data_IF_925970483719
#
_entry.id   IF_925970483719
#
_cell.length_a   1.000
_cell.length_b   1.000
_cell.length_c   1.000
_cell.angle_alpha   90.00
_cell.angle_beta   90.00
_cell.angle_gamma   90.00
#
_symmetry.space_group_name_H-M   'P 1'
#
loop_
_entity.id
_entity.type
_entity.pdbx_description
1 polymer ?
#
# COMPACT_ATOMS: atom_id res chain seq x y z
N UNK A 1 -25.17 83.34 8.78
CA UNK A 1 -24.80 82.44 9.88
C UNK A 1 -24.49 81.15 9.32
N UNK A 2 -23.64 80.65 8.71
CA UNK A 2 -23.33 79.29 8.09
C UNK A 2 -22.81 78.46 8.57
N UNK A 3 -23.25 77.51 9.57
CA UNK A 3 -22.67 75.77 10.18
C UNK A 3 -22.04 75.18 9.36
N UNK A 4 -20.52 75.24 9.07
CA UNK A 4 -19.75 74.73 8.42
C UNK A 4 -20.24 72.79 9.33
N UNK A 5 -20.50 72.02 8.64
CA UNK A 5 -20.78 70.71 8.87
C UNK A 5 -19.29 69.63 8.29
N UNK A 6 -18.51 69.18 9.62
CA UNK A 6 -17.11 68.47 9.37
C UNK A 6 -17.97 67.30 8.78
N UNK A 7 -17.54 66.81 8.10
CA UNK A 7 -17.53 65.46 7.47
C UNK A 7 -16.43 64.11 7.98
N UNK A 8 -16.65 63.91 8.95
CA UNK A 8 -16.20 62.88 9.87
C UNK A 8 -15.84 61.74 8.82
N UNK A 9 -14.45 61.54 8.02
CA UNK A 9 -14.21 60.28 7.49
C UNK A 9 -13.66 59.25 8.35
N UNK A 10 -14.37 58.14 8.51
CA UNK A 10 -14.21 56.87 9.65
C UNK A 10 -13.70 56.07 8.51
N UNK A 11 -11.91 55.70 8.90
CA UNK A 11 -11.64 54.97 7.92
C UNK A 11 -11.47 53.79 8.61
N UNK A 12 -12.57 52.36 8.33
CA UNK A 12 -12.70 51.40 8.91
C UNK A 12 -11.59 50.31 8.40
N UNK A 13 -10.22 50.52 8.96
CA UNK A 13 -9.59 49.29 8.24
C UNK A 13 -9.63 47.90 8.48
N UNK A 14 -10.78 47.54 7.60
CA UNK A 14 -10.28 46.21 7.58
C UNK A 14 -9.60 45.65 7.53
N UNK A 15 -8.67 44.87 8.94
CA UNK A 15 -7.82 44.09 9.25
C UNK A 15 -8.06 42.50 8.46
N UNK A 16 -7.65 41.97 7.34
CA UNK A 16 -8.23 41.05 6.84
C UNK A 16 -6.93 40.37 7.86
N UNK A 17 -7.33 39.47 9.05
CA UNK A 17 -6.71 38.29 9.77
C UNK A 17 -6.40 37.13 9.05
N UNK A 18 -5.79 36.91 8.12
CA UNK A 18 -5.65 35.67 6.97
C UNK A 18 -5.06 34.95 8.46
N UNK A 19 -6.18 34.03 9.20
CA UNK A 19 -6.01 33.05 9.80
C UNK A 19 -4.90 32.03 8.96
N UNK A 20 -3.49 32.36 9.39
CA UNK A 20 -2.35 31.34 9.39
C UNK A 20 -2.83 29.77 10.07
N UNK A 21 -3.41 28.98 9.15
CA UNK A 21 -3.51 27.81 9.54
C UNK A 21 -2.06 27.21 9.97
N UNK A 22 -2.17 26.97 11.29
CA UNK A 22 -0.69 26.47 11.85
C UNK A 22 -0.81 25.67 10.89
N UNK A 23 0.49 25.19 10.17
CA UNK A 23 0.66 24.24 9.35
C UNK A 23 1.61 23.28 10.38
N UNK A 24 0.73 21.62 10.28
CA UNK A 24 1.59 20.97 11.32
C UNK A 24 1.35 19.36 10.37
N UNK A 25 2.76 19.23 10.59
CA UNK A 25 2.96 17.99 9.69
C UNK A 25 2.24 16.67 10.70
N UNK A 26 1.27 16.11 10.21
CA UNK A 26 0.31 15.07 10.87
C UNK A 26 -0.45 14.41 9.69
N UNK A 27 -1.02 13.36 9.85
CA UNK A 27 -1.81 12.38 8.87
C UNK A 27 -0.85 11.93 7.90
N UNK A 28 -1.09 11.50 6.61
CA UNK A 28 -0.67 10.95 5.26
C UNK A 28 -0.07 11.34 4.63
N UNK A 29 1.36 11.63 4.14
CA UNK A 29 2.11 12.44 3.13
C UNK A 29 2.95 11.14 2.25
N UNK A 30 2.63 11.66 1.34
CA UNK A 30 3.59 10.51 0.00
C UNK A 30 4.54 11.47 -0.89
N UNK A 31 5.34 10.45 -1.14
CA UNK A 31 6.43 11.69 -2.11
C UNK A 31 6.94 10.01 -3.22
N UNK A 32 7.47 10.88 -4.10
CA UNK A 32 8.18 9.22 -5.42
C UNK A 32 10.15 9.66 -5.18
N UNK A 33 10.36 8.42 -4.87
CA UNK A 33 11.87 8.42 -4.48
C UNK A 33 12.25 8.02 -6.10
N UNK A 34 12.72 8.89 -6.41
CA UNK A 34 13.33 8.63 -7.87
C UNK A 34 14.91 8.38 -7.97
N UNK A 35 15.62 7.25 -8.17
CA UNK A 35 16.64 6.54 -8.05
C UNK A 35 17.09 6.02 -9.68
N UNK A 36 18.06 6.65 -10.57
CA UNK A 36 18.16 6.77 -11.86
C UNK A 36 16.52 6.53 -12.66
N UNK A 37 16.72 5.42 -13.06
CA UNK A 37 15.37 5.02 -13.91
C UNK A 37 14.28 4.30 -12.70
N UNK A 38 14.36 4.24 -11.90
CA UNK A 38 13.53 3.37 -11.25
C UNK A 38 12.57 4.82 -9.93
N UNK A 39 11.74 4.78 -10.31
CA UNK A 39 10.45 5.29 -9.18
C UNK A 39 9.75 4.62 -7.79
N UNK A 40 10.39 4.75 -6.97
CA UNK A 40 9.41 4.10 -5.28
C UNK A 40 8.41 5.31 -4.56
N UNK A 41 7.20 4.94 -4.74
CA UNK A 41 6.21 5.52 -3.75
C UNK A 41 6.71 5.69 -2.49
N UNK A 42 6.80 6.31 -1.49
CA UNK A 42 7.24 6.63 -0.03
C UNK A 42 5.78 7.13 0.18
N UNK A 43 5.41 6.47 1.40
CA UNK A 43 3.83 7.02 1.97
C UNK A 43 4.63 6.90 3.55
N UNK A 44 4.37 8.38 4.51
CA UNK A 44 4.45 8.12 5.61
C UNK A 44 3.39 8.85 6.27
N UNK A 45 3.02 7.99 7.56
CA UNK A 45 1.88 8.46 8.50
C UNK A 45 2.25 9.08 9.59
N UNK A 46 2.30 10.52 9.85
CA UNK A 46 2.07 10.39 10.86
C UNK A 46 1.25 10.52 12.08
N UNK A 47 1.26 10.09 13.02
CA UNK A 47 -0.07 9.96 14.00
C UNK A 47 0.82 10.27 15.64
N UNK A 48 0.85 11.84 15.62
CA UNK A 48 1.68 12.22 17.39
C UNK A 48 2.95 11.88 16.94
N UNK A 49 3.56 10.78 17.96
CA UNK A 49 4.86 10.37 17.78
C UNK A 49 4.82 8.91 17.31
N UNK A 50 3.85 8.02 16.93
CA UNK A 50 3.70 7.30 16.23
C UNK A 50 3.83 7.47 14.38
N UNK A 51 4.92 7.16 14.02
CA UNK A 51 5.01 7.32 12.63
C UNK A 51 5.43 6.23 11.97
N UNK A 52 4.56 5.49 10.91
CA UNK A 52 5.05 4.80 9.96
C UNK A 52 5.35 5.02 8.79
N UNK A 53 5.82 4.02 7.90
CA UNK A 53 6.22 4.05 6.32
C UNK A 53 5.59 2.83 5.71
N UNK A 54 4.71 3.46 4.41
CA UNK A 54 4.67 2.29 3.37
C UNK A 54 5.46 2.40 2.46
N UNK A 55 5.39 1.01 1.62
CA UNK A 55 6.44 0.66 0.29
C UNK A 55 5.16 0.28 -0.49
N UNK A 56 4.27 0.89 -1.51
CA UNK A 56 3.24 0.03 -1.92
C UNK A 56 3.66 -0.70 -3.10
N UNK A 57 4.41 -0.31 -3.91
CA UNK A 57 5.05 -0.80 -4.91
C UNK A 57 5.71 -2.04 -4.79
N UNK A 58 6.35 -2.26 -2.97
CA UNK A 58 7.37 -3.34 -2.69
C UNK A 58 6.38 -4.25 -1.39
N UNK A 59 4.83 -3.67 -1.65
CA UNK A 59 3.75 -4.43 -0.44
C UNK A 59 3.90 -4.35 0.89
N UNK A 60 5.44 -3.22 1.35
CA UNK A 60 5.31 -2.91 2.47
C UNK A 60 4.44 -2.24 3.33
N UNK A 61 4.03 -2.27 4.29
CA UNK A 61 2.89 -1.75 5.06
C UNK A 61 3.38 -1.67 6.57
N UNK A 62 3.23 -0.04 7.57
CA UNK A 62 3.52 -0.23 8.49
C UNK A 62 5.08 -0.16 9.50
N UNK A 63 5.90 -0.06 7.93
CA UNK A 63 7.21 -0.13 8.76
C UNK A 63 7.45 0.61 9.92
N UNK A 64 7.54 0.93 11.23
CA UNK A 64 7.98 1.59 12.10
C UNK A 64 8.77 2.62 12.41
N UNK A 65 9.00 3.84 12.17
CA UNK A 65 9.94 4.43 12.02
C UNK A 65 10.22 5.77 13.85
N UNK A 66 11.17 5.79 13.77
CA UNK A 66 11.42 6.73 14.81
C UNK A 66 11.76 7.91 14.35
N UNK A 67 11.11 8.97 15.39
CA UNK A 67 11.22 10.03 15.23
C UNK A 67 12.11 10.68 16.22
N UNK A 68 13.17 11.27 15.39
CA UNK A 68 14.17 12.39 15.98
C UNK A 68 14.00 13.65 15.54
N UNK A 69 13.31 14.31 15.24
CA UNK A 69 12.50 15.68 14.86
C UNK A 69 11.02 15.34 14.68
N UNK A 70 10.08 16.18 15.37
CA UNK A 70 8.64 16.55 14.70
C UNK A 70 8.53 17.99 15.38
N UNK A 71 7.94 18.91 14.66
CA UNK A 71 7.56 19.95 14.67
C UNK A 71 6.79 20.89 13.67
N UNK A 72 5.79 21.82 13.97
CA UNK A 72 4.94 22.29 13.44
C UNK A 72 5.83 22.49 11.57
N UNK A 73 6.96 22.12 11.92
CA UNK A 73 7.58 22.98 9.76
C UNK A 73 8.92 22.06 9.56
N UNK A 74 8.95 21.09 10.91
CA UNK A 74 9.91 20.10 10.62
C UNK A 74 10.12 18.92 10.62
N UNK A 75 10.26 18.15 10.26
CA UNK A 75 10.67 16.08 10.51
C UNK A 75 11.90 15.38 10.33
N UNK A 76 12.44 14.77 11.29
CA UNK A 76 13.08 13.96 10.90
C UNK A 76 12.99 13.22 11.65
N UNK A 77 13.13 11.84 10.91
CA UNK A 77 12.58 10.19 10.85
C UNK A 77 14.30 9.23 10.43
N UNK A 78 13.79 7.88 11.37
CA UNK A 78 14.86 7.28 11.35
C UNK A 78 13.72 5.62 11.08
N UNK A 79 14.11 4.83 9.78
CA UNK A 79 13.28 3.60 9.87
C UNK A 79 14.80 2.27 9.81
N UNK A 80 14.46 2.09 11.06
CA UNK A 80 15.94 1.31 11.56
C UNK A 80 15.88 0.01 10.38
N UNK A 81 14.38 -0.77 10.17
CA UNK A 81 14.09 -2.21 9.26
C UNK A 81 14.65 -1.92 8.27
N UNK A 82 15.14 -1.05 7.67
CA UNK A 82 15.84 -0.32 6.34
C UNK A 82 16.93 0.58 5.96
N UNK A 83 17.13 1.00 6.99
CA UNK A 83 18.33 1.54 7.24
C UNK A 83 18.31 2.96 6.39
N UNK A 84 17.30 3.42 6.46
CA UNK A 84 16.81 5.14 5.77
C UNK A 84 16.73 5.99 7.31
N UNK A 85 16.98 6.80 6.69
CA UNK A 85 16.44 8.21 6.97
C UNK A 85 15.60 9.57 6.34
N UNK A 86 14.81 9.66 6.92
CA UNK A 86 14.52 11.03 5.81
C UNK A 86 14.02 12.03 6.80
N UNK A 87 14.64 13.44 6.21
CA UNK A 87 14.61 14.98 6.99
C UNK A 87 13.73 15.61 5.97
N UNK A 88 12.85 17.15 6.40
CA UNK A 88 12.13 17.37 5.44
C UNK A 88 12.06 19.11 6.15
N UNK A 89 11.43 20.22 5.65
CA UNK A 89 10.91 21.47 6.18
C UNK A 89 9.84 21.44 5.72
N UNK A 90 8.41 22.04 6.11
CA UNK A 90 7.40 21.82 5.37
C UNK A 90 7.00 23.51 4.90
N UNK A 91 6.67 23.73 3.74
CA UNK A 91 6.81 25.03 3.06
C UNK A 91 5.87 24.95 1.75
N UNK A 92 4.92 26.11 2.10
CA UNK A 92 3.74 25.98 0.92
C UNK A 92 2.82 24.71 1.14
N UNK A 93 2.96 23.59 1.82
CA UNK A 93 1.90 23.01 2.07
C UNK A 93 2.65 21.49 1.29
N UNK A 94 4.43 21.42 1.31
CA UNK A 94 5.03 20.50 1.10
C UNK A 94 5.87 19.89 1.65
N UNK A 95 6.70 18.88 2.10
CA UNK A 95 7.51 19.00 3.27
C UNK A 95 8.90 18.60 2.29
N UNK A 96 9.68 19.35 1.66
CA UNK A 96 10.65 19.50 0.81
C UNK A 96 12.16 18.77 2.14
N UNK A 97 12.77 17.25 1.58
CA UNK A 97 13.35 17.06 2.07
C UNK A 97 14.53 15.76 1.33
N UNK A 98 15.23 15.50 2.03
CA UNK A 98 16.16 14.42 1.56
C UNK A 98 15.77 13.28 2.57
N UNK A 99 16.00 12.24 1.49
CA UNK A 99 15.84 10.74 1.78
C UNK A 99 17.31 10.23 2.17
N UNK A 100 17.63 9.86 2.73
CA UNK A 100 19.00 9.02 2.93
C UNK A 100 19.48 7.39 2.88
N UNK A 101 19.82 6.45 2.62
CA UNK A 101 19.50 5.05 2.79
C UNK A 101 21.56 4.79 2.04
N UNK A 102 21.75 4.08 2.78
CA UNK A 102 23.19 3.00 2.21
C UNK A 102 24.33 4.34 2.03
N UNK A 103 24.19 5.16 2.94
CA UNK A 103 25.18 6.35 2.34
C UNK A 103 24.89 7.32 0.82
N UNK A 104 24.12 6.72 0.57
CA UNK A 104 23.09 7.73 -0.87
C UNK A 104 22.20 8.25 -0.01
N UNK A 105 22.28 9.85 -0.97
CA UNK A 105 21.40 11.03 -0.95
C UNK A 105 20.29 11.41 -1.98
N UNK A 106 18.75 11.08 -1.85
CA UNK A 106 18.04 11.62 -2.68
C UNK A 106 17.10 12.85 -1.97
N UNK A 107 16.73 13.97 -3.18
CA UNK A 107 15.67 14.50 -3.06
C UNK A 107 14.16 13.88 -2.87
N UNK A 108 13.47 14.09 -1.88
CA UNK A 108 12.43 13.54 -1.76
C UNK A 108 11.33 14.68 -1.13
N UNK A 109 10.28 15.29 -2.30
CA UNK A 109 9.40 15.98 -1.41
C UNK A 109 8.55 15.48 -1.11
N UNK A 110 7.57 15.73 -0.12
CA UNK A 110 5.93 14.97 0.37
C UNK A 110 5.21 15.57 0.11
N UNK A 111 3.76 15.52 -0.36
CA UNK A 111 2.77 15.86 -0.60
C UNK A 111 1.47 15.19 0.24
N UNK A 112 0.57 16.31 1.56
CA UNK A 112 -0.77 15.29 1.62
C UNK A 112 -1.33 14.23 0.90
N UNK A 113 -1.99 13.55 1.45
CA UNK A 113 -2.83 11.89 0.37
C UNK A 113 -1.95 10.86 0.56
N UNK A 114 -2.62 10.04 0.24
CA UNK A 114 -1.61 8.68 -0.19
C UNK A 114 -1.36 7.98 -1.18
N UNK A 115 -0.51 7.36 -1.57
CA UNK A 115 -0.07 6.93 -2.61
C UNK A 115 -1.53 5.76 -3.07
N UNK A 116 -1.47 5.50 -4.39
CA UNK A 116 -2.78 4.65 -5.18
C UNK A 116 -2.47 3.42 -5.07
N UNK A 117 -2.82 2.38 -4.38
CA UNK A 117 -2.18 1.05 -4.48
C UNK A 117 -2.30 0.48 -6.03
N UNK A 118 -1.24 -0.31 -6.26
CA UNK A 118 -1.52 -0.65 -7.92
C UNK A 118 -2.48 -0.90 -8.28
N UNK A 119 -3.38 -0.79 -9.54
CA UNK A 119 -4.17 -1.45 -10.14
C UNK A 119 -3.95 -2.85 -10.50
N UNK A 120 -4.98 -3.72 -9.90
CA UNK A 120 -4.18 -4.94 -10.34
C UNK A 120 -5.85 -5.39 -11.63
N UNK A 121 -5.89 -4.78 -12.69
CA UNK A 121 -7.58 -5.26 -13.70
C UNK A 121 -7.34 -7.11 -13.70
N UNK A 122 -6.05 -7.12 -13.86
CA UNK A 122 -5.79 -9.06 -14.29
C UNK A 122 -6.39 -9.98 -12.75
N UNK A 123 -6.75 -9.03 -11.64
CA UNK A 123 -7.33 -10.38 -10.57
C UNK A 123 -8.30 -10.43 -10.67
N UNK A 124 -9.30 -11.26 -11.15
CA UNK A 124 -10.71 -12.02 -11.31
C UNK A 124 -11.38 -11.65 -9.99
N UNK A 125 -12.62 -11.05 -9.94
CA UNK A 125 -13.47 -10.13 -9.18
C UNK A 125 -14.71 -10.82 -9.19
N UNK A 126 -15.35 -11.71 -8.01
CA UNK A 126 -16.34 -12.55 -7.97
C UNK A 126 -17.69 -11.68 -8.33
N UNK A 127 -19.11 -12.43 -8.85
CA UNK A 127 -19.28 -13.46 -8.49
C UNK A 127 -18.56 -14.45 -9.95
N UNK A 128 -18.00 -15.78 -9.44
CA UNK A 128 -17.26 -16.48 -10.75
C UNK A 128 -18.27 -16.85 -11.24
N UNK A 129 -18.40 -17.56 -12.55
CA UNK A 129 -18.93 -18.42 -13.10
C UNK A 129 -18.45 -19.96 -13.51
N UNK A 130 -17.63 -20.31 -12.48
CA UNK A 130 -17.38 -21.56 -12.14
C UNK A 130 -17.33 -21.74 -10.23
N UNK A 131 -17.02 -22.91 -10.70
CA UNK A 131 -17.40 -23.93 -9.05
C UNK A 131 -15.91 -23.67 -8.45
N UNK A 132 -16.01 -23.57 -7.16
CA UNK A 132 -15.13 -23.53 -6.04
C UNK A 132 -15.30 -24.21 -5.35
N UNK A 133 -13.97 -25.32 -4.50
CA UNK A 133 -13.90 -26.01 -3.61
C UNK A 133 -13.29 -26.42 -2.58
N UNK A 134 -13.23 -26.23 -1.38
CA UNK A 134 -12.02 -26.22 -0.63
C UNK A 134 -11.92 -27.76 -0.06
N UNK A 135 -10.80 -27.95 -0.41
CA UNK A 135 -9.96 -29.58 -0.39
C UNK A 135 -9.04 -29.21 0.86
N UNK A 136 -9.03 -30.66 1.60
CA UNK A 136 -7.61 -30.89 2.60
C UNK A 136 -7.19 -32.58 2.12
N UNK A 137 -6.33 -32.95 1.86
CA UNK A 137 -5.23 -33.70 1.58
C UNK A 137 -4.14 -34.17 2.63
N UNK A 138 -3.73 -34.90 3.43
CA UNK A 138 -2.90 -35.70 4.33
C UNK A 138 -1.82 -36.08 3.76
N UNK A 139 -0.62 -35.87 3.93
CA UNK A 139 0.47 -36.63 3.55
C UNK A 139 0.84 -37.57 5.22
N UNK A 140 0.51 -38.59 5.25
CA UNK A 140 0.43 -39.33 6.26
C UNK A 140 1.99 -39.41 6.99
N UNK A 141 2.81 -40.23 5.67
CA UNK A 141 4.54 -39.84 6.16
C UNK A 141 5.32 -38.88 6.70
N UNK A 142 5.00 -37.66 6.61
CA UNK A 142 5.10 -36.49 6.97
C UNK A 142 4.01 -36.09 8.45
N UNK A 143 3.03 -37.05 8.66
CA UNK A 143 1.58 -36.23 9.34
C UNK A 143 1.70 -34.63 9.01
N UNK A 144 1.01 -34.44 8.40
CA UNK A 144 0.87 -33.32 7.78
C UNK A 144 -0.74 -33.14 6.79
N UNK A 145 -1.57 -32.22 6.88
CA UNK A 145 -2.55 -32.08 6.44
C UNK A 145 -2.77 -30.72 5.99
N UNK A 146 -2.88 -30.69 4.39
CA UNK A 146 -2.91 -29.34 3.78
C UNK A 146 -4.10 -28.81 2.97
N UNK A 147 -4.49 -27.77 2.99
CA UNK A 147 -5.89 -26.53 3.13
C UNK A 147 -5.66 -26.45 1.23
N UNK A 148 -6.52 -26.70 0.52
CA UNK A 148 -6.30 -25.69 -0.52
C UNK A 148 -7.59 -25.47 -1.32
N UNK A 149 -7.81 -25.10 -2.42
CA UNK A 149 -8.98 -24.49 -3.30
C UNK A 149 -8.80 -25.62 -4.65
N UNK A 150 -9.90 -26.31 -4.93
CA UNK A 150 -9.71 -26.92 -6.37
C UNK A 150 -11.11 -26.07 -6.74
N UNK A 151 -10.57 -25.55 -8.18
CA UNK A 151 -11.25 -24.61 -8.85
C UNK A 151 -11.81 -25.47 -10.48
N UNK A 152 -12.69 -25.51 -10.84
CA UNK A 152 -13.65 -26.64 -11.56
C UNK A 152 -13.50 -25.99 -12.86
N UNK A 153 -13.82 -25.70 -14.03
CA UNK A 153 -13.81 -25.47 -15.31
C UNK A 153 -15.30 -25.01 -15.37
N UNK A 154 -15.61 -23.56 -16.00
CA UNK A 154 -16.83 -23.00 -16.34
C UNK A 154 -17.79 -24.76 -16.68
N UNK A 155 -19.09 -24.45 -16.57
CA UNK A 155 -19.95 -25.31 -16.77
C UNK A 155 -19.60 -27.33 -16.69
N UNK A 156 -18.38 -27.29 -15.59
CA UNK A 156 -18.33 -28.54 -15.12
C UNK A 156 -19.57 -29.24 -14.17
N UNK A 157 -19.81 -30.55 -15.11
CA UNK A 157 -21.35 -30.96 -14.30
C UNK A 157 -20.52 -32.69 -13.97
N UNK A 158 -19.23 -33.11 -13.83
CA UNK A 158 -19.14 -33.72 -13.05
C UNK A 158 -18.72 -34.93 -14.62
N UNK A 159 -19.45 -34.89 -15.22
CA UNK A 159 -19.91 -36.57 -16.43
C UNK A 159 -18.83 -36.27 -17.39
N UNK A 160 -17.50 -35.33 -17.61
CA UNK A 160 -16.54 -35.80 -18.34
C UNK A 160 -15.15 -35.41 -17.31
N UNK A 161 -14.19 -36.63 -17.80
CA UNK A 161 -12.89 -35.97 -17.05
C UNK A 161 -12.47 -35.08 -18.04
N UNK A 162 -11.76 -33.94 -17.07
CA UNK A 162 -10.90 -33.02 -17.36
C UNK A 162 -9.65 -32.94 -17.11
N UNK A 163 -8.51 -32.08 -17.79
CA UNK A 163 -7.37 -32.09 -17.38
C UNK A 163 -7.37 -31.13 -15.93
N UNK A 164 -6.72 -31.23 -14.65
CA UNK A 164 -6.15 -30.80 -13.71
C UNK A 164 -5.07 -30.38 -13.73
N UNK A 165 -4.64 -29.11 -13.43
CA UNK A 165 -2.89 -28.43 -13.52
C UNK A 165 -2.99 -28.29 -10.98
N UNK A 166 -2.04 -29.02 -11.10
CA UNK A 166 -1.34 -28.64 -9.40
C UNK A 166 -0.44 -27.51 -9.48
N UNK A 167 -0.74 -26.41 -8.70
CA UNK A 167 -0.31 -25.44 -8.37
C UNK A 167 0.74 -25.71 -7.57
N UNK A 168 2.29 -25.20 -7.70
CA UNK A 168 3.07 -25.44 -6.80
C UNK A 168 4.01 -24.07 -6.33
N UNK A 169 3.88 -23.54 -5.02
CA UNK A 169 4.36 -22.07 -4.80
C UNK A 169 5.84 -22.45 -4.67
N UNK A 170 6.89 -21.27 -4.63
CA UNK A 170 8.00 -21.17 -4.68
C UNK A 170 8.68 -21.56 -3.10
N UNK A 171 10.01 -20.76 -3.18
CA UNK A 171 10.51 -21.24 -1.92
C UNK A 171 10.20 -20.41 -0.66
N UNK A 172 9.75 -20.57 0.85
CA UNK A 172 9.19 -20.44 1.69
C UNK A 172 7.64 -20.93 2.00
N UNK A 173 7.21 -20.33 3.17
CA UNK A 173 6.18 -20.18 3.38
C UNK A 173 4.90 -19.20 2.42
N UNK A 174 4.75 -19.97 1.54
CA UNK A 174 3.25 -19.07 0.76
C UNK A 174 2.16 -19.86 0.43
N UNK A 175 1.11 -19.21 0.88
CA UNK A 175 -0.41 -18.98 0.66
C UNK A 175 -0.64 -19.74 -0.93
N UNK A 176 -1.75 -20.44 -0.78
CA UNK A 176 -2.50 -21.03 -1.99
C UNK A 176 -2.20 -20.05 -2.93
N UNK A 177 -2.78 -18.71 -3.13
CA UNK A 177 -2.48 -18.23 -4.06
C UNK A 177 -1.38 -17.00 -4.78
N UNK A 178 0.35 -17.77 -4.03
CA UNK A 178 1.64 -17.27 -4.40
C UNK A 178 1.40 -15.54 -3.96
N UNK A 179 0.95 -15.10 -3.11
CA UNK A 179 0.40 -13.73 -2.40
C UNK A 179 1.84 -13.33 -2.21
N UNK A 180 2.35 -12.08 -3.15
CA UNK A 180 3.18 -11.14 -3.40
C UNK A 180 2.40 -9.85 -3.60
N UNK A 181 2.87 -9.01 -2.43
CA UNK A 181 2.48 -7.36 -2.61
C UNK A 181 0.82 -7.11 -3.19
N UNK A 182 0.09 -8.07 -2.44
CA UNK A 182 -1.35 -8.00 -2.27
C UNK A 182 -1.59 -8.40 -3.50
N UNK A 183 -0.56 -9.22 -4.88
CA UNK A 183 -0.97 -9.67 -5.74
C UNK A 183 -1.45 -11.12 -5.66
N UNK A 184 -2.41 -11.87 -6.04
CA UNK A 184 -2.62 -13.65 -6.03
C UNK A 184 -2.28 -14.12 -7.58
N UNK A 185 -0.98 -14.06 -8.02
CA UNK A 185 -1.10 -14.69 -9.36
C UNK A 185 -1.19 -16.12 -9.56
N UNK A 186 -1.45 -16.65 -8.85
CA UNK A 186 -2.36 -18.43 -8.84
C UNK A 186 -3.88 -18.55 -8.85
N UNK A 187 -3.89 -17.00 -8.28
CA UNK A 187 -5.68 -16.91 -8.47
C UNK A 187 -5.81 -16.60 -10.28
N UNK A 188 -5.61 -15.57 -10.43
CA UNK A 188 -5.58 -15.01 -12.00
C UNK A 188 -5.40 -16.01 -12.73
N UNK A 189 -4.30 -17.20 -12.56
CA UNK A 189 -3.64 -18.44 -13.31
C UNK A 189 -4.80 -19.55 -13.30
N UNK A 190 -5.19 -19.55 -12.23
CA UNK A 190 -6.59 -20.36 -12.18
C UNK A 190 -7.97 -19.58 -12.81
N UNK A 191 -8.22 -18.30 -12.39
CA UNK A 191 -9.43 -18.12 -13.19
C UNK A 191 -9.21 -18.68 -14.42
N UNK A 192 -8.44 -18.25 -15.24
CA UNK A 192 -7.89 -18.38 -16.87
C UNK A 192 -7.69 -20.07 -17.08
N UNK A 193 -7.07 -21.05 -16.38
CA UNK A 193 -7.58 -21.93 -16.89
C UNK A 193 -9.03 -22.56 -16.51
N UNK A 194 -10.05 -21.97 -15.29
CA UNK A 194 -11.46 -22.67 -15.15
C UNK A 194 -12.10 -21.89 -16.69
N UNK A 195 -11.45 -20.70 -17.60
CA UNK A 195 -12.42 -20.50 -18.67
C UNK A 195 -11.58 -21.16 -19.87
N UNK A 196 -10.36 -22.07 -19.64
CA UNK A 196 -10.10 -22.75 -21.14
C UNK A 196 -10.90 -24.15 -20.74
N UNK A 197 -11.47 -24.17 -19.45
CA UNK A 197 -11.67 -25.91 -19.57
C UNK A 197 -11.24 -27.10 -18.27
N UNK A 198 -10.24 -26.25 -17.84
CA UNK A 198 -8.97 -26.86 -17.12
C UNK A 198 -9.21 -26.69 -15.79
N UNK A 199 -9.36 -27.93 -14.72
CA UNK A 199 -9.25 -27.42 -13.58
C UNK A 199 -7.91 -27.12 -13.12
N UNK A 200 -7.84 -26.59 -11.81
CA UNK A 200 -6.84 -26.23 -10.83
C UNK A 200 -6.72 -26.29 -9.16
N UNK A 201 -5.61 -26.65 -8.76
CA UNK A 201 -5.35 -27.17 -7.38
C UNK A 201 -4.41 -25.91 -6.88
N UNK A 202 -4.79 -25.34 -6.00
CA UNK A 202 -3.91 -24.33 -5.40
C UNK A 202 -3.73 -24.96 -3.86
N UNK A 203 -3.10 -24.64 -3.31
CA UNK A 203 -2.70 -25.32 -1.69
C UNK A 203 -2.16 -24.51 -0.91
N UNK A 204 -2.53 -24.22 0.45
CA UNK A 204 -1.70 -23.77 0.99
C UNK A 204 -0.44 -24.39 1.79
N UNK A 205 1.18 -23.69 1.88
CA UNK A 205 2.13 -24.36 2.14
C UNK A 205 2.11 -25.09 3.50
N UNK A 206 2.98 -25.73 4.21
CA UNK A 206 2.89 -26.34 5.56
C UNK A 206 3.17 -25.24 6.43
N UNK A 207 2.05 -25.05 7.50
CA UNK A 207 1.57 -23.66 8.62
C UNK A 207 1.26 -22.56 8.15
N UNK A 208 1.26 -22.42 6.89
CA UNK A 208 0.27 -21.05 6.41
C UNK A 208 -0.93 -21.69 6.57
N UNK A 209 -1.90 -20.57 6.88
CA UNK A 209 -3.48 -20.09 6.69
C UNK A 209 -4.17 -21.39 7.60
N UNK A 210 -4.32 -21.38 8.92
CA UNK A 210 -4.97 -22.67 9.70
C UNK A 210 -6.16 -22.19 9.60
#
# INVERSE_FOLDING_TARGET
>A
MKMKKALLFTIVIMMAVTAAKAQNISGTWKGVLTAGQQELGLVFHFNNDDVTMDVPEQGATGIPAEVKLLSNDSVSIEVPAVQMSYSGKLSDGIIKGTFKQFGMSFPLDLKPGEVQKPSRPQEPQGPFDYATEEVTFTNDKANVTLSGTLTYPVGYSGKKKTPVVIMVTGSGAQNRDEEVFEHKPFLVIADYFARQGIASLRYDDRGVEK
#
